data_IF_961580136260
#
_entry.id   IF_961580136260
#
_cell.length_a   1.000
_cell.length_b   1.000
_cell.length_c   1.000
_cell.angle_alpha   90.00
_cell.angle_beta   90.00
_cell.angle_gamma   90.00
#
_symmetry.space_group_name_H-M   'P 1'
#
loop_
_entity.id
_entity.type
_entity.pdbx_description
1 polymer ?
#
# COMPACT_ATOMS: atom_id res chain seq x y z
N UNK A 1 8.58 -0.99 20.48
CA UNK A 1 8.86 0.28 20.01
C UNK A 1 8.37 -0.28 18.38
N UNK A 2 8.59 -1.97 17.86
CA UNK A 2 7.98 -1.78 16.76
C UNK A 2 6.40 -1.91 16.42
N UNK A 3 5.39 -2.14 17.54
CA UNK A 3 3.79 -2.65 17.98
C UNK A 3 3.92 -1.15 17.52
N UNK A 4 4.29 0.19 18.24
CA UNK A 4 4.01 1.65 17.98
C UNK A 4 4.29 2.07 16.66
N UNK A 5 5.67 1.78 15.97
CA UNK A 5 5.82 1.61 14.35
C UNK A 5 4.59 1.22 13.65
N UNK A 6 4.21 0.10 13.98
CA UNK A 6 2.85 -0.77 13.37
C UNK A 6 1.61 0.01 13.01
N UNK A 7 1.47 0.39 14.53
CA UNK A 7 0.33 1.73 15.03
C UNK A 7 0.28 2.46 13.57
N UNK A 8 1.10 3.43 14.01
CA UNK A 8 2.22 4.72 12.89
C UNK A 8 1.79 4.28 11.47
N UNK A 9 2.37 3.20 11.19
CA UNK A 9 2.07 2.45 9.38
C UNK A 9 0.46 2.85 9.42
N UNK A 10 -0.29 2.01 10.21
CA UNK A 10 -1.55 1.61 10.13
C UNK A 10 -2.34 3.26 9.76
N UNK A 11 -2.39 4.10 10.47
CA UNK A 11 -2.84 5.18 10.37
C UNK A 11 -2.20 6.14 9.36
N UNK A 12 -0.82 6.22 8.75
CA UNK A 12 -0.68 6.63 7.76
C UNK A 12 -1.18 6.01 6.72
N UNK A 13 -1.29 4.65 6.36
CA UNK A 13 -1.93 3.91 5.17
C UNK A 13 -3.11 4.22 5.13
N UNK A 14 -3.78 4.10 6.28
CA UNK A 14 -5.55 4.84 6.23
C UNK A 14 -5.85 6.28 5.31
N UNK A 15 -4.46 6.79 5.26
CA UNK A 15 -4.86 8.42 4.60
C UNK A 15 -4.64 7.74 3.30
N UNK A 16 -3.04 7.33 3.02
CA UNK A 16 -2.49 7.20 1.76
C UNK A 16 -3.69 6.06 0.97
N UNK A 17 -4.40 5.26 1.47
CA UNK A 17 -5.07 4.51 0.57
C UNK A 17 -6.53 5.40 0.30
N UNK A 18 -7.03 6.29 1.25
CA UNK A 18 -8.39 7.18 0.78
C UNK A 18 -7.62 8.07 -0.45
N UNK A 19 -6.46 8.61 -0.10
CA UNK A 19 -5.82 9.78 -1.40
C UNK A 19 -5.72 8.87 -2.89
N UNK A 20 -4.98 7.26 -2.62
CA UNK A 20 -4.98 6.20 -3.65
C UNK A 20 -6.11 6.00 -4.39
N UNK A 21 -7.56 5.77 -3.86
CA UNK A 21 -8.63 5.61 -4.33
C UNK A 21 -9.15 7.24 -4.61
N UNK A 22 -9.10 7.85 -4.29
CA UNK A 22 -9.47 9.40 -4.95
C UNK A 22 -8.89 9.87 -5.99
N UNK A 23 -7.39 9.57 -6.01
CA UNK A 23 -6.49 9.83 -7.50
C UNK A 23 -7.21 8.94 -7.82
N UNK A 24 -7.35 7.52 -7.65
CA UNK A 24 -7.97 6.44 -9.37
C UNK A 24 -9.52 6.87 -9.46
N UNK A 25 -10.23 7.61 -8.77
CA UNK A 25 -11.07 8.52 -9.18
C UNK A 25 -11.63 9.58 -10.30
N UNK A 26 -10.33 9.81 -10.01
CA UNK A 26 -10.15 11.55 -10.75
C UNK A 26 -9.68 10.93 -12.27
N UNK A 27 -8.71 9.91 -12.48
CA UNK A 27 -8.45 9.54 -13.89
C UNK A 27 -9.17 8.80 -14.29
N UNK A 28 -10.40 8.02 -13.52
CA UNK A 28 -11.74 7.83 -14.39
C UNK A 28 -12.56 8.53 -14.48
N UNK A 29 -12.89 9.42 -13.87
CA UNK A 29 -13.49 10.68 -14.61
C UNK A 29 -13.00 11.65 -15.84
N UNK A 30 -11.40 12.01 -15.72
CA UNK A 30 -11.10 12.32 -16.70
C UNK A 30 -11.05 11.24 -18.09
N UNK A 31 -10.78 10.25 -18.42
CA UNK A 31 -10.79 9.28 -18.79
C UNK A 31 -12.52 9.39 -19.58
N UNK A 32 -13.30 9.36 -19.02
CA UNK A 32 -14.32 9.30 -19.47
C UNK A 32 -14.67 10.87 -20.16
N UNK A 33 -14.73 11.52 -19.36
CA UNK A 33 -14.69 12.76 -20.12
C UNK A 33 -13.84 13.72 -21.24
N UNK A 34 -12.84 12.72 -21.54
CA UNK A 34 -11.93 13.00 -22.60
C UNK A 34 -11.81 12.15 -23.66
N UNK A 35 -12.75 10.90 -23.65
CA UNK A 35 -12.90 10.04 -24.35
C UNK A 35 -13.01 10.03 -26.00
N UNK A 36 -13.49 11.75 -25.97
CA UNK A 36 -13.58 11.61 -27.38
C UNK A 36 -13.09 12.97 -28.12
N UNK A 37 -12.39 13.08 -27.29
CA UNK A 37 -11.03 14.05 -27.53
C UNK A 37 -9.85 13.93 -28.33
N UNK A 38 -10.35 13.52 -29.72
CA UNK A 38 -8.80 13.46 -30.38
C UNK A 38 -7.55 13.87 -29.93
N UNK A 39 -6.49 13.29 -29.71
CA UNK A 39 -5.10 13.92 -29.84
C UNK A 39 -4.43 12.68 -30.78
N UNK A 40 -3.01 12.74 -31.51
CA UNK A 40 -2.09 12.08 -31.85
C UNK A 40 -1.42 11.75 -31.10
N UNK A 41 -1.21 10.21 -31.62
CA UNK A 41 -0.41 9.15 -30.95
C UNK A 41 1.22 9.78 -31.46
N UNK A 42 2.26 9.34 -31.00
CA UNK A 42 3.70 9.41 -31.40
C UNK A 42 4.20 8.60 -30.88
N UNK A 43 4.46 7.85 -31.85
CA UNK A 43 6.09 6.65 -31.82
C UNK A 43 7.46 7.05 -32.26
N UNK A 44 8.11 7.10 -31.71
CA UNK A 44 9.34 7.25 -32.67
C UNK A 44 10.15 8.34 -32.47
N UNK A 45 9.39 9.54 -31.82
CA UNK A 45 9.16 10.99 -31.27
C UNK A 45 8.34 11.53 -33.12
N UNK A 46 7.66 10.89 -33.57
CA UNK A 46 6.97 11.31 -34.96
C UNK A 46 5.55 11.09 -34.68
N UNK A 47 4.34 11.43 -35.72
CA UNK A 47 3.41 11.63 -35.62
C UNK A 47 3.09 10.51 -36.02
N UNK A 48 2.40 9.56 -35.23
CA UNK A 48 1.57 8.20 -35.55
C UNK A 48 -0.30 8.29 -35.57
N UNK A 49 -1.01 7.59 -35.96
CA UNK A 49 -2.55 7.16 -35.44
C UNK A 49 -3.16 8.42 -34.32
N UNK A 50 -4.17 9.11 -35.00
CA UNK A 50 -5.26 9.67 -34.28
C UNK A 50 -5.73 8.32 -32.80
N UNK A 51 -5.68 9.16 -31.85
CA UNK A 51 -5.94 8.39 -30.47
C UNK A 51 -6.94 9.28 -29.47
N UNK A 52 -7.48 8.65 -28.75
CA UNK A 52 -7.98 9.78 -27.63
C UNK A 52 -7.40 10.34 -26.25
N UNK A 53 -7.62 11.37 -25.77
CA UNK A 53 -6.92 12.21 -24.97
C UNK A 53 -6.84 11.05 -23.57
N UNK A 54 -8.28 10.65 -23.56
CA UNK A 54 -9.03 10.04 -22.82
C UNK A 54 -8.36 8.60 -22.66
N UNK A 55 -8.03 8.14 -23.39
CA UNK A 55 -7.10 6.87 -23.50
C UNK A 55 -6.06 6.83 -22.57
N UNK A 56 -4.97 8.49 -22.28
CA UNK A 56 -3.88 8.74 -21.52
C UNK A 56 -4.15 8.41 -19.88
N UNK A 57 -5.16 8.62 -19.76
CA UNK A 57 -5.98 8.99 -18.31
C UNK A 57 -6.60 7.14 -18.17
N UNK A 58 -7.13 6.42 -18.87
CA UNK A 58 -7.67 5.18 -19.29
C UNK A 58 -6.28 4.26 -19.05
N UNK A 59 -5.66 4.61 -19.57
CA UNK A 59 -3.75 3.76 -18.92
C UNK A 59 -3.66 3.83 -17.95
N UNK A 60 -3.52 5.22 -17.34
CA UNK A 60 -2.99 5.38 -15.71
C UNK A 60 -4.16 4.79 -14.33
N UNK A 61 -5.73 5.17 -15.03
CA UNK A 61 -6.42 4.00 -13.99
C UNK A 61 -6.01 2.71 -14.44
N UNK A 62 -6.10 1.81 -15.72
CA UNK A 62 -5.51 0.32 -15.18
C UNK A 62 -4.37 0.21 -14.40
N UNK A 63 -3.46 0.96 -14.31
CA UNK A 63 -2.44 1.03 -13.74
C UNK A 63 -2.62 0.80 -13.02
N UNK A 64 -2.95 2.08 -11.75
CA UNK A 64 -3.44 2.81 -10.54
C UNK A 64 -4.62 1.04 -9.84
N UNK A 65 -5.39 0.63 -10.81
CA UNK A 65 -5.82 -0.72 -10.28
C UNK A 65 -5.01 -1.38 -9.30
N UNK A 66 -3.86 -1.71 -10.36
CA UNK A 66 -2.66 -2.92 -9.97
C UNK A 66 -1.86 -2.28 -8.80
N UNK A 67 -1.84 -0.82 -8.66
CA UNK A 67 -0.82 -0.12 -7.45
C UNK A 67 -2.02 -0.09 -6.22
N UNK A 68 -3.67 0.03 -6.50
CA UNK A 68 -4.39 -0.38 -5.18
C UNK A 68 -4.24 -2.01 -4.23
N UNK A 69 -4.10 -2.99 -5.49
CA UNK A 69 -3.98 -3.61 -4.74
C UNK A 69 -2.54 -4.46 -4.04
N UNK A 70 -1.56 -3.99 -5.31
CA UNK A 70 -0.25 -3.83 -4.32
C UNK A 70 -0.09 -3.18 -2.89
N UNK A 71 -0.35 -2.16 -2.77
CA UNK A 71 -0.77 -1.58 -1.67
C UNK A 71 -1.15 -2.27 -0.23
N UNK A 72 -2.64 -3.02 -0.57
CA UNK A 72 -3.08 -3.41 0.25
C UNK A 72 -2.24 -4.26 1.19
N UNK A 73 -1.57 -5.52 -0.09
CA UNK A 73 -0.82 -6.39 0.29
C UNK A 73 0.81 -6.18 1.00
N UNK A 74 1.04 -4.88 0.76
CA UNK A 74 2.58 -3.74 1.42
C UNK A 74 1.72 -3.71 2.72
N UNK A 75 1.07 -2.67 3.07
CA UNK A 75 0.72 -2.32 3.98
C UNK A 75 0.22 -3.50 5.39
N UNK A 76 -0.70 -4.48 4.69
CA UNK A 76 -0.40 -6.13 5.79
C UNK A 76 1.30 -6.16 6.38
N UNK A 77 2.15 -5.80 5.51
CA UNK A 77 3.71 -6.47 5.97
C UNK A 77 4.61 -5.05 7.12
N UNK A 78 3.75 -4.22 7.13
CA UNK A 78 4.16 -3.18 8.04
C UNK A 78 3.10 -3.53 9.47
N UNK A 79 1.78 -3.28 8.95
CA UNK A 79 0.82 -3.47 9.90
C UNK A 79 0.78 -4.37 11.22
N UNK A 80 2.13 -4.82 11.86
CA UNK A 80 2.23 -6.22 12.40
C UNK A 80 3.38 -5.59 13.95
N UNK A 81 2.06 -6.14 15.30
CA UNK A 81 2.83 -5.92 16.51
C UNK A 81 3.96 -7.05 16.92
N UNK A 82 4.33 -6.34 17.86
CA UNK A 82 5.44 -7.61 18.69
C UNK A 82 5.22 -7.39 20.12
N UNK A 83 5.15 -8.39 21.07
CA UNK A 83 5.00 -8.25 22.80
C UNK A 83 5.86 -9.54 22.88
N UNK A 84 7.00 -10.11 22.03
CA UNK A 84 7.07 -11.35 22.59
C UNK A 84 8.69 -11.14 23.67
N UNK A 85 9.00 -10.34 24.03
CA UNK A 85 10.19 -10.24 24.73
C UNK A 85 11.33 -10.24 24.11
N UNK A 86 12.05 -9.58 24.92
CA UNK A 86 13.73 -9.20 24.46
C UNK A 86 14.47 -10.07 23.59
N UNK A 87 14.52 -11.16 23.29
CA UNK A 87 14.55 -12.00 22.38
C UNK A 87 13.70 -12.80 21.53
N UNK A 88 12.80 -12.24 22.08
CA UNK A 88 11.30 -13.26 21.25
C UNK A 88 10.88 -14.69 21.55
N UNK A 89 11.16 -15.23 22.84
CA UNK A 89 10.53 -16.07 23.27
C UNK A 89 9.37 -16.70 24.37
N UNK A 90 9.01 -15.05 24.59
CA UNK A 90 7.55 -14.67 25.24
C UNK A 90 7.83 -15.10 26.86
N UNK A 91 9.21 -14.95 27.25
CA UNK A 91 9.76 -15.63 28.82
C UNK A 91 8.74 -15.11 30.08
N UNK A 92 8.71 -13.42 29.55
CA UNK A 92 7.73 -12.80 30.50
C UNK A 92 6.26 -12.23 30.31
N UNK A 93 6.04 -12.84 29.15
CA UNK A 93 4.75 -12.25 28.92
C UNK A 93 3.91 -13.77 27.63
N UNK A 94 2.68 -14.00 27.80
CA UNK A 94 2.40 -15.15 27.05
C UNK A 94 1.73 -14.70 26.14
N UNK A 95 1.93 -15.43 24.87
CA UNK A 95 1.62 -15.26 23.81
C UNK A 95 0.14 -14.35 23.06
N UNK A 96 -0.96 -14.77 24.27
CA UNK A 96 -2.04 -13.98 24.42
C UNK A 96 -2.18 -12.85 24.52
N UNK A 97 -1.51 -11.86 25.42
CA UNK A 97 -0.98 -10.84 25.10
C UNK A 97 -0.96 -9.83 24.23
N UNK A 98 -0.08 -10.87 23.62
CA UNK A 98 0.02 -10.03 21.85
C UNK A 98 -1.09 -10.09 21.59
N UNK A 99 -1.68 -11.00 21.43
CA UNK A 99 -2.73 -11.45 20.38
C UNK A 99 -3.53 -10.13 20.80
N UNK A 100 -4.05 -10.47 22.43
CA UNK A 100 -4.92 -9.08 22.73
C UNK A 100 -4.94 -7.41 22.13
N UNK A 101 -3.65 -7.33 22.50
CA UNK A 101 -2.88 -5.93 22.06
C UNK A 101 -3.18 -5.65 20.82
N UNK A 102 -2.34 -6.46 20.10
CA UNK A 102 -2.49 -6.38 18.41
C UNK A 102 -3.83 -6.25 17.85
N UNK A 103 -5.01 -7.50 18.44
CA UNK A 103 -6.33 -7.06 17.89
C UNK A 103 -7.23 -5.77 18.31
N UNK A 104 -6.58 -5.09 19.68
CA UNK A 104 -6.80 -3.92 20.33
C UNK A 104 -6.44 -2.98 19.37
N UNK A 105 -5.67 -2.85 18.90
CA UNK A 105 -4.61 -2.12 18.17
C UNK A 105 -4.96 -1.77 16.04
N UNK A 106 -6.09 -3.32 16.06
CA UNK A 106 -6.46 -3.26 14.41
C UNK A 106 -5.24 -3.68 13.74
N UNK A 107 -3.77 -3.99 14.30
CA UNK A 107 -2.73 -4.69 13.48
C UNK A 107 -2.92 -6.18 13.80
N UNK A 108 -1.90 -6.76 12.98
CA UNK A 108 -1.64 -8.28 12.92
C UNK A 108 -0.62 -8.66 13.76
N UNK A 109 -0.75 -9.58 14.67
CA UNK A 109 0.20 -10.20 15.67
C UNK A 109 1.92 -11.13 14.52
N UNK A 110 2.78 -10.58 15.04
CA UNK A 110 3.76 -11.21 14.31
C UNK A 110 3.47 -12.98 15.27
N UNK A 111 4.11 -13.85 13.80
CA UNK A 111 4.13 -15.02 14.60
C UNK A 111 5.31 -15.24 15.33
N UNK A 112 6.75 -14.80 14.51
CA UNK A 112 8.43 -15.38 14.79
C UNK A 112 8.67 -13.59 14.81
N UNK A 113 9.21 -13.80 16.30
CA UNK A 113 10.11 -12.54 15.94
C UNK A 113 11.73 -12.66 16.98
N UNK A 114 12.55 -11.63 16.74
CA UNK A 114 13.22 -11.71 17.90
C UNK A 114 13.33 -10.19 18.48
N UNK A 115 14.05 -9.63 19.16
CA UNK A 115 13.83 -8.01 19.84
C UNK A 115 13.26 -7.43 18.80
N UNK A 116 13.33 -7.11 17.40
CA UNK A 116 13.10 -6.52 16.42
C UNK A 116 11.86 -7.13 15.54
N UNK A 117 11.04 -6.87 15.02
CA UNK A 117 10.59 -7.11 13.73
C UNK A 117 11.56 -7.14 12.66
N UNK A 118 11.49 -8.91 11.41
CA UNK A 118 12.11 -8.47 10.33
C UNK A 118 12.27 -7.54 9.28
N UNK A 119 13.02 -7.16 8.58
CA UNK A 119 13.33 -5.98 8.13
C UNK A 119 13.00 -5.66 6.92
N UNK A 120 13.21 -6.97 6.29
CA UNK A 120 12.43 -7.42 4.78
C UNK A 120 10.85 -6.94 4.91
N UNK A 121 10.06 -6.71 5.70
CA UNK A 121 8.88 -6.30 5.57
C UNK A 121 8.68 -4.84 5.35
N UNK A 122 9.27 -4.09 5.89
CA UNK A 122 9.89 -2.62 5.78
C UNK A 122 10.72 -2.38 4.04
N UNK A 123 11.28 -3.36 3.48
CA UNK A 123 11.78 -3.20 2.59
C UNK A 123 11.03 -3.00 1.41
N UNK A 124 9.76 -4.39 1.45
CA UNK A 124 8.50 -4.40 0.54
C UNK A 124 7.66 -3.26 0.77
N UNK A 125 7.62 -2.93 1.87
CA UNK A 125 6.45 -2.11 1.87
C UNK A 125 7.19 -0.24 1.20
N UNK A 126 8.31 -0.05 1.27
CA UNK A 126 9.02 1.16 0.79
C UNK A 126 9.65 1.27 -0.87
N UNK A 127 9.59 -0.50 -1.17
CA UNK A 127 9.61 -0.69 -2.81
C UNK A 127 8.17 -0.51 -3.33
N UNK A 128 7.30 -0.43 -2.67
CA UNK A 128 6.03 -0.37 -3.33
C UNK A 128 5.43 1.03 -3.18
N UNK A 129 5.95 1.57 -2.27
CA UNK A 129 5.72 3.47 -2.54
C UNK A 129 6.43 3.65 -3.83
N UNK A 130 7.79 3.30 -4.00
CA UNK A 130 8.70 4.23 -4.89
C UNK A 130 8.37 4.07 -6.13
#
# INVERSE_FOLDING_TARGET
MDTAYGLLYKEANDILYQDLLDFQAALKEKALKYKFTPCIGRTHGVHADISSFGLKFALYYDEFNRHVERFKAARKMVEVGKISGAVGTFSNTPPEVQDYVCQSLGIESSHVSTQTLQRDRHADYYATLA
#
